data_IF_534831436295
#
_entry.id   IF_534831436295
#
_cell.length_a   1.000
_cell.length_b   1.000
_cell.length_c   1.000
_cell.angle_alpha   90.00
_cell.angle_beta   90.00
_cell.angle_gamma   90.00
#
_symmetry.space_group_name_H-M   'P 1'
#
loop_
_entity.id
_entity.type
_entity.pdbx_description
1 polymer ?
#
# COMPACT_ATOMS: atom_id res chain seq x y z
N UNK A 1 29.41 -63.44 66.21
CA UNK A 1 30.18 -64.60 65.27
C UNK A 1 29.07 -64.32 63.88
N UNK A 2 29.56 -63.27 62.55
CA UNK A 2 30.84 -64.10 61.95
C UNK A 2 30.05 -65.24 61.37
N UNK A 3 30.03 -66.00 60.41
CA UNK A 3 30.64 -65.21 58.77
C UNK A 3 30.07 -65.58 57.85
N UNK A 4 30.05 -64.65 56.90
CA UNK A 4 30.41 -65.14 55.24
C UNK A 4 29.56 -66.22 54.48
N UNK A 5 28.76 -66.46 53.59
CA UNK A 5 28.99 -65.53 51.95
C UNK A 5 29.55 -67.05 51.27
N UNK A 6 28.76 -67.24 49.76
CA UNK A 6 28.34 -65.77 48.71
C UNK A 6 28.26 -66.88 47.51
N UNK A 7 27.80 -66.51 46.36
CA UNK A 7 27.85 -66.51 45.32
C UNK A 7 26.24 -65.72 44.50
N UNK A 8 26.28 -64.58 44.04
CA UNK A 8 26.28 -64.39 42.71
C UNK A 8 25.97 -65.05 41.62
N UNK A 9 24.84 -64.25 40.56
CA UNK A 9 25.04 -63.31 39.80
C UNK A 9 23.77 -62.38 38.96
N UNK A 10 23.94 -61.09 39.31
CA UNK A 10 24.05 -60.26 37.99
C UNK A 10 22.57 -60.13 37.37
N UNK A 11 22.10 -58.78 37.40
CA UNK A 11 22.68 -57.36 37.38
C UNK A 11 21.48 -56.52 37.15
N UNK A 12 22.06 -55.03 37.60
CA UNK A 12 21.40 -53.69 37.42
C UNK A 12 20.75 -53.40 36.47
N UNK A 13 19.64 -52.66 37.08
CA UNK A 13 19.68 -51.66 37.72
C UNK A 13 18.87 -49.98 36.78
N UNK A 14 17.36 -50.01 37.15
CA UNK A 14 16.91 -48.53 36.95
C UNK A 14 16.35 -48.33 38.65
N UNK A 15 16.99 -46.84 38.79
CA UNK A 15 16.58 -45.81 39.96
C UNK A 15 15.66 -44.76 39.30
N UNK A 16 14.85 -45.26 39.90
CA UNK A 16 13.63 -43.64 40.72
C UNK A 16 14.49 -42.56 40.30
N UNK A 17 13.61 -41.90 40.21
CA UNK A 17 12.44 -40.21 40.60
C UNK A 17 11.59 -39.59 40.11
N UNK A 18 10.53 -39.48 40.14
CA UNK A 18 10.34 -38.11 41.34
C UNK A 18 9.07 -37.35 40.38
N UNK A 19 7.78 -37.66 40.52
CA UNK A 19 6.77 -36.76 40.46
C UNK A 19 6.77 -34.98 40.52
N UNK A 20 7.47 -34.09 39.80
CA UNK A 20 7.13 -32.63 40.34
C UNK A 20 6.33 -32.18 39.05
N UNK A 21 5.30 -31.80 40.05
CA UNK A 21 4.03 -30.89 39.31
C UNK A 21 4.74 -29.70 38.88
N UNK A 22 5.17 -29.45 37.60
CA UNK A 22 5.03 -28.27 37.08
C UNK A 22 4.26 -27.52 36.33
N UNK A 23 3.47 -26.42 37.45
CA UNK A 23 3.02 -25.17 36.76
C UNK A 23 3.03 -24.89 34.98
N UNK A 24 2.25 -24.88 34.58
CA UNK A 24 2.51 -24.51 33.08
C UNK A 24 1.92 -23.01 33.35
N UNK A 25 2.93 -21.91 33.78
CA UNK A 25 3.02 -20.94 33.16
C UNK A 25 2.30 -20.63 31.64
N UNK A 26 1.67 -20.74 31.36
CA UNK A 26 0.59 -19.81 30.12
C UNK A 26 1.46 -18.26 30.32
N UNK A 27 2.50 -18.20 29.28
CA UNK A 27 3.13 -17.26 29.46
C UNK A 27 1.83 -16.63 28.61
N UNK A 28 0.81 -15.68 28.95
CA UNK A 28 0.05 -14.78 28.02
C UNK A 28 1.07 -14.06 27.10
N UNK A 29 1.01 -14.00 25.59
CA UNK A 29 1.85 -13.61 25.06
C UNK A 29 1.02 -12.32 24.58
N UNK A 30 1.17 -11.51 25.01
CA UNK A 30 0.57 -10.33 25.05
C UNK A 30 1.44 -9.28 24.61
N UNK A 31 1.52 -7.91 23.82
CA UNK A 31 1.28 -6.62 23.39
C UNK A 31 2.60 -5.94 24.22
N UNK A 32 4.18 -6.88 23.42
CA UNK A 32 5.03 -5.54 23.98
C UNK A 32 5.86 -5.04 22.58
N UNK A 33 5.51 -5.11 21.43
CA UNK A 33 6.13 -5.05 20.49
C UNK A 33 5.56 -3.48 20.20
N UNK A 34 4.20 -3.43 20.15
CA UNK A 34 3.83 -1.99 20.07
C UNK A 34 3.91 -0.78 19.84
N UNK A 35 4.74 -0.35 21.39
CA UNK A 35 4.70 0.97 22.26
C UNK A 35 6.29 1.34 21.21
N UNK A 36 7.38 0.17 21.13
CA UNK A 36 8.53 1.07 21.03
C UNK A 36 8.71 1.63 19.76
N UNK A 37 8.13 1.11 18.47
CA UNK A 37 8.18 1.86 17.21
C UNK A 37 7.28 3.32 17.14
N UNK A 38 6.22 3.61 17.61
CA UNK A 38 4.92 4.51 17.25
C UNK A 38 6.28 5.53 18.74
N UNK A 39 6.71 5.20 19.38
CA UNK A 39 7.36 6.10 20.92
C UNK A 39 8.48 6.43 20.36
N UNK A 40 9.53 5.84 19.82
CA UNK A 40 10.86 5.91 19.03
C UNK A 40 10.82 6.85 17.75
N UNK A 41 9.80 6.42 16.95
CA UNK A 41 9.05 7.76 15.66
C UNK A 41 8.53 9.16 16.29
N UNK A 42 8.06 8.82 17.49
CA UNK A 42 8.03 10.47 18.20
C UNK A 42 9.17 11.38 18.73
N UNK A 43 9.62 10.15 19.14
CA UNK A 43 10.92 10.74 20.46
C UNK A 43 12.04 11.18 19.19
N UNK A 44 11.80 10.35 18.20
CA UNK A 44 12.58 10.98 17.02
C UNK A 44 12.82 12.44 16.65
N UNK A 45 11.09 12.35 16.20
CA UNK A 45 10.24 13.72 15.77
C UNK A 45 10.47 14.97 16.26
N UNK A 46 10.42 14.72 17.63
CA UNK A 46 10.52 15.86 18.47
C UNK A 46 12.19 15.97 18.75
N UNK A 47 12.44 15.39 18.65
CA UNK A 47 14.46 15.65 18.58
C UNK A 47 14.79 16.36 17.55
N UNK A 48 14.23 15.54 16.48
CA UNK A 48 14.52 16.67 15.04
C UNK A 48 13.95 17.90 14.88
N UNK A 49 12.33 18.04 15.12
CA UNK A 49 11.79 19.52 15.16
C UNK A 49 12.70 20.22 15.82
N UNK A 50 13.29 20.16 17.06
CA UNK A 50 14.19 20.93 17.81
C UNK A 50 15.52 21.29 17.51
N UNK A 51 16.05 20.33 17.23
CA UNK A 51 17.69 20.03 16.25
C UNK A 51 17.44 21.22 15.19
N UNK A 52 16.69 20.61 14.56
CA UNK A 52 16.80 21.08 13.02
C UNK A 52 15.90 22.92 13.18
N UNK A 53 15.26 22.75 14.13
CA UNK A 53 14.56 24.56 14.73
C UNK A 53 15.52 25.42 14.66
N UNK A 54 16.37 24.94 14.97
CA UNK A 54 17.49 26.40 15.13
C UNK A 54 18.72 26.67 14.00
N UNK A 55 18.20 26.00 12.97
CA UNK A 55 19.37 26.19 11.52
C UNK A 55 19.06 27.36 10.83
N UNK A 56 19.59 28.16 9.82
CA UNK A 56 18.57 29.05 9.01
C UNK A 56 17.57 28.83 8.41
N UNK A 57 17.22 28.05 7.53
CA UNK A 57 16.23 27.45 7.11
C UNK A 57 15.27 26.19 8.04
N UNK A 58 14.64 26.44 9.11
CA UNK A 58 14.09 25.58 9.80
C UNK A 58 12.89 24.51 9.41
N UNK A 59 12.96 23.45 9.15
CA UNK A 59 12.09 22.98 8.46
C UNK A 59 10.28 22.95 9.81
N UNK A 60 9.20 23.58 8.77
CA UNK A 60 8.04 24.18 8.91
C UNK A 60 7.18 22.41 9.28
N UNK A 61 7.36 21.59 8.40
CA UNK A 61 7.28 20.10 8.70
C UNK A 61 8.02 18.92 8.90
N UNK A 62 7.67 17.86 9.37
CA UNK A 62 7.87 16.78 9.62
C UNK A 62 7.04 15.49 9.87
N UNK A 63 7.04 13.89 8.68
CA UNK A 63 6.40 13.43 9.29
C UNK A 63 7.04 12.03 8.55
N UNK A 64 7.06 11.32 9.86
CA UNK A 64 7.59 9.56 9.60
C UNK A 64 6.31 8.57 9.24
N UNK A 65 6.70 7.85 8.45
CA UNK A 65 5.28 7.17 7.96
C UNK A 65 6.39 5.71 7.96
N UNK A 66 6.43 4.78 8.68
CA UNK A 66 6.93 3.31 8.86
C UNK A 66 5.78 2.16 8.05
N UNK A 67 6.36 1.37 7.21
CA UNK A 67 5.34 0.45 6.14
C UNK A 67 5.86 -0.66 6.42
N UNK A 68 5.03 -1.56 7.80
CA UNK A 68 5.41 -2.80 7.71
C UNK A 68 4.63 -4.04 6.41
N UNK A 69 4.93 -4.89 6.28
CA UNK A 69 4.67 -5.81 5.58
C UNK A 69 5.05 -7.10 5.90
N UNK A 70 4.17 -8.08 6.25
CA UNK A 70 4.46 -9.35 6.51
C UNK A 70 3.40 -10.48 6.27
N UNK A 71 3.60 -11.39 5.95
CA UNK A 71 3.12 -12.94 5.27
C UNK A 71 3.85 -13.44 4.72
N UNK A 72 3.26 -14.37 3.51
CA UNK A 72 3.55 -15.29 3.03
C UNK A 72 3.21 -15.38 1.48
N UNK A 73 3.93 -15.73 0.39
CA UNK A 73 3.39 -15.43 -1.11
C UNK A 73 3.99 -17.24 -1.37
N UNK A 74 3.03 -17.94 -1.80
CA UNK A 74 2.62 -19.39 -2.55
C UNK A 74 2.90 -18.80 -4.15
N UNK A 75 2.96 -19.84 -4.60
CA UNK A 75 2.99 -19.60 -6.39
C UNK A 75 3.65 -20.77 -7.25
N UNK A 76 2.57 -21.32 -8.01
CA UNK A 76 2.92 -22.70 -9.12
C UNK A 76 2.78 -22.39 -10.18
N UNK A 77 3.10 -22.70 -11.08
CA UNK A 77 3.17 -22.80 -12.69
C UNK A 77 2.79 -24.61 -13.07
N UNK A 78 2.16 -24.90 -13.72
CA UNK A 78 1.58 -26.14 -14.47
C UNK A 78 1.45 -27.36 -13.46
N UNK A 79 1.12 -26.65 -12.51
CA UNK A 79 1.00 -28.04 -11.41
C UNK A 79 1.83 -28.06 -10.52
N UNK A 80 3.49 -27.58 -10.70
CA UNK A 80 4.37 -27.54 -10.00
C UNK A 80 4.41 -26.15 -9.00
N UNK A 81 5.22 -26.59 -7.63
CA UNK A 81 5.13 -25.96 -6.91
C UNK A 81 6.79 -24.66 -7.33
N UNK A 82 6.40 -23.34 -7.63
CA UNK A 82 7.78 -22.66 -7.65
C UNK A 82 8.58 -21.71 -6.71
N UNK A 83 7.75 -21.16 -5.59
CA UNK A 83 7.80 -20.62 -4.46
C UNK A 83 7.00 -20.61 -3.60
N UNK A 84 7.40 -20.26 -2.23
CA UNK A 84 6.56 -20.83 -1.28
C UNK A 84 7.56 -20.08 0.37
N UNK A 85 7.31 -18.83 0.65
CA UNK A 85 8.13 -18.15 1.13
C UNK A 85 7.46 -17.23 1.98
N UNK A 86 8.16 -16.74 3.25
CA UNK A 86 7.34 -15.45 4.25
C UNK A 86 8.14 -14.57 3.93
N UNK A 87 7.75 -13.49 4.16
CA UNK A 87 8.70 -12.20 3.85
C UNK A 87 7.91 -11.59 5.25
N UNK A 88 9.30 -10.57 5.63
CA UNK A 88 8.94 -9.62 6.09
C UNK A 88 9.88 -8.55 6.20
N UNK A 89 9.48 -7.29 5.46
CA UNK A 89 9.91 -6.19 5.21
C UNK A 89 9.34 -4.64 6.03
N UNK A 90 10.05 -3.90 6.40
CA UNK A 90 9.89 -2.17 7.35
C UNK A 90 10.43 -1.43 6.34
N UNK A 91 10.12 -0.73 5.73
CA UNK A 91 10.42 1.01 5.04
C UNK A 91 10.12 1.89 6.14
N UNK A 92 10.46 2.98 5.82
CA UNK A 92 10.63 4.54 6.38
C UNK A 92 10.63 5.36 5.04
N UNK A 93 9.55 6.01 5.31
CA UNK A 93 9.31 7.31 4.75
C UNK A 93 9.32 8.31 5.69
N UNK A 94 10.10 10.01 4.80
CA UNK A 94 10.06 10.90 5.55
C UNK A 94 10.07 12.16 4.63
N UNK A 95 8.81 12.69 4.94
CA UNK A 95 8.77 14.35 4.59
C UNK A 95 9.17 15.20 5.06
N UNK A 96 9.19 15.68 4.76
CA UNK A 96 10.08 17.04 5.44
C UNK A 96 10.44 18.23 4.23
N UNK A 97 9.86 19.23 5.18
CA UNK A 97 9.63 20.60 4.14
C UNK A 97 10.01 21.74 4.94
N UNK A 98 10.82 22.74 3.95
CA UNK A 98 11.43 23.74 4.58
C UNK A 98 10.86 25.22 3.60
N UNK A 99 10.49 26.20 4.35
CA UNK A 99 9.86 27.44 3.66
C UNK A 99 8.65 27.43 4.29
N UNK A 100 7.71 27.40 3.47
CA UNK A 100 6.28 27.69 4.40
C UNK A 100 4.89 26.73 3.58
N UNK A 101 3.89 27.48 3.96
CA UNK A 101 2.90 26.25 3.40
C UNK A 101 2.79 27.09 2.01
N UNK A 102 2.98 28.57 1.85
CA UNK A 102 2.67 28.93 0.57
C UNK A 102 3.68 28.97 -0.54
N UNK A 103 4.95 28.44 0.00
CA UNK A 103 6.12 28.01 -1.09
C UNK A 103 6.88 27.43 -0.40
N UNK A 104 7.44 26.23 -0.55
CA UNK A 104 8.45 25.39 -0.22
C UNK A 104 8.90 24.32 -1.10
N UNK A 105 10.03 23.66 -0.44
CA UNK A 105 10.93 22.84 -1.46
C UNK A 105 10.36 21.87 -2.32
N UNK A 106 8.97 21.42 -2.09
CA UNK A 106 8.11 20.13 -3.18
C UNK A 106 7.34 21.04 -4.03
N UNK A 107 7.29 21.99 -4.46
CA UNK A 107 6.93 22.97 -5.50
C UNK A 107 7.56 22.58 -7.06
N UNK A 108 6.58 21.89 -7.73
CA UNK A 108 7.48 21.78 -9.25
C UNK A 108 8.25 22.22 -9.72
N UNK A 109 9.45 22.51 -10.32
CA UNK A 109 9.99 23.31 -11.00
C UNK A 109 9.80 23.67 -12.39
N UNK A 110 9.53 24.65 -13.26
CA UNK A 110 9.22 24.96 -14.39
C UNK A 110 10.13 24.00 -15.50
N UNK A 111 9.64 23.79 -16.84
CA UNK A 111 10.65 23.33 -17.68
C UNK A 111 11.52 21.49 -17.43
N UNK A 112 10.46 20.99 -17.15
CA UNK A 112 10.77 19.43 -16.83
C UNK A 112 11.99 18.65 -16.19
N UNK A 113 13.09 19.73 -15.35
CA UNK A 113 14.15 19.40 -14.47
C UNK A 113 13.47 18.62 -13.51
N UNK A 114 13.09 17.19 -13.83
CA UNK A 114 13.08 16.68 -12.71
C UNK A 114 14.04 16.59 -11.63
N UNK A 115 13.38 17.27 -10.55
CA UNK A 115 13.68 17.40 -9.53
C UNK A 115 13.86 15.68 -9.09
N UNK A 116 15.22 15.26 -8.99
CA UNK A 116 15.80 13.45 -9.12
C UNK A 116 14.80 13.13 -8.05
N UNK A 117 13.44 12.64 -8.13
CA UNK A 117 12.22 12.13 -7.51
C UNK A 117 11.41 11.35 -8.02
N UNK A 118 11.47 10.55 -8.90
CA UNK A 118 11.05 9.31 -9.54
C UNK A 118 11.79 8.38 -8.85
N UNK A 119 12.89 8.52 -8.32
CA UNK A 119 13.88 7.52 -7.77
C UNK A 119 13.07 6.81 -6.41
N UNK A 120 12.44 5.79 -6.74
CA UNK A 120 11.66 4.72 -5.78
C UNK A 120 13.06 4.61 -5.18
N UNK A 121 13.18 5.11 -3.44
CA UNK A 121 14.59 4.41 -2.29
C UNK A 121 13.83 4.72 -1.38
N UNK A 122 13.09 3.31 -0.93
CA UNK A 122 12.53 3.23 0.20
C UNK A 122 13.85 2.75 1.33
N UNK A 123 13.83 3.41 1.87
CA UNK A 123 14.70 3.47 3.40
C UNK A 123 13.85 2.03 3.98
N UNK A 124 15.52 1.05 3.93
CA UNK A 124 15.01 0.15 4.83
C UNK A 124 14.99 -0.01 6.51
N UNK A 125 14.14 -0.63 7.29
CA UNK A 125 14.09 -0.01 8.84
C UNK A 125 14.34 -1.63 9.07
N UNK A 126 15.16 -1.88 10.94
CA UNK A 126 14.83 -3.02 11.23
C UNK A 126 13.63 -3.77 11.51
N UNK A 127 13.52 -4.71 11.28
CA UNK A 127 12.40 -5.51 11.75
C UNK A 127 12.13 -5.56 13.41
N UNK A 128 13.55 -5.59 13.84
CA UNK A 128 13.39 -5.61 15.19
C UNK A 128 12.93 -4.09 16.16
N UNK A 129 12.22 -4.75 17.26
CA UNK A 129 11.34 -3.71 18.65
C UNK A 129 12.34 -2.86 18.82
N UNK A 130 13.83 -3.02 18.58
CA UNK A 130 15.10 -2.08 19.33
C UNK A 130 14.82 -0.54 19.33
N UNK A 131 14.19 0.46 20.14
CA UNK A 131 14.09 1.57 19.42
C UNK A 131 15.34 2.67 19.42
N UNK A 132 16.73 2.28 19.88
CA UNK A 132 17.82 2.96 19.46
C UNK A 132 18.08 2.14 17.87
N UNK A 133 17.48 1.28 17.28
CA UNK A 133 17.97 0.94 16.14
C UNK A 133 16.86 1.49 15.10
N UNK A 134 15.96 1.50 15.73
CA UNK A 134 14.72 2.30 14.68
C UNK A 134 15.41 3.96 14.56
N UNK A 135 15.46 4.53 15.78
CA UNK A 135 15.72 5.95 15.76
C UNK A 135 17.15 6.50 15.12
N UNK A 136 18.08 5.35 15.30
CA UNK A 136 19.19 5.60 14.34
C UNK A 136 18.80 6.08 12.66
N UNK A 137 18.10 4.77 12.53
CA UNK A 137 18.00 5.19 10.79
C UNK A 137 16.59 6.60 10.31
N UNK A 138 15.70 6.81 11.27
CA UNK A 138 14.68 8.08 11.46
C UNK A 138 15.82 9.16 11.33
N UNK A 139 16.69 9.26 12.19
CA UNK A 139 17.63 10.20 12.06
C UNK A 139 18.30 10.84 11.15
N UNK A 140 19.23 9.44 10.63
CA UNK A 140 19.97 9.19 9.49
C UNK A 140 18.93 9.89 8.37
N UNK A 141 17.99 9.27 8.14
CA UNK A 141 17.25 9.60 6.95
C UNK A 141 16.47 10.98 7.19
N UNK A 142 16.77 11.22 8.03
CA UNK A 142 16.04 13.15 8.55
C UNK A 142 16.79 14.02 7.90
N UNK A 143 18.07 13.39 8.48
CA UNK A 143 19.59 14.54 8.16
C UNK A 143 19.61 14.60 6.69
N UNK A 144 19.12 13.57 5.72
CA UNK A 144 19.31 13.71 4.16
C UNK A 144 18.30 14.11 3.73
N UNK A 145 17.22 14.04 4.48
CA UNK A 145 15.84 14.40 3.58
C UNK A 145 16.25 15.89 4.21
N UNK A 146 16.61 16.73 4.92
CA UNK A 146 16.96 18.19 5.12
C UNK A 146 17.48 18.62 4.65
N UNK A 147 18.74 18.29 4.52
CA UNK A 147 19.97 18.46 3.19
C UNK A 147 19.10 18.54 1.59
N UNK A 148 18.60 17.95 1.54
CA UNK A 148 18.25 17.67 -0.19
C UNK A 148 17.19 18.54 0.05
N UNK A 149 15.86 19.25 1.29
CA UNK A 149 15.07 20.26 1.13
C UNK A 149 15.23 21.16 1.09
N UNK A 150 16.71 21.66 2.06
CA UNK A 150 17.62 23.04 1.19
C UNK A 150 17.69 23.42 0.10
N UNK A 151 18.64 22.63 -0.46
CA UNK A 151 18.82 22.65 -1.97
C UNK A 151 17.63 22.81 -2.69
N UNK A 152 16.51 21.97 -2.66
CA UNK A 152 15.36 22.14 -3.84
C UNK A 152 14.71 23.45 -3.14
N UNK A 153 14.75 23.76 -2.02
CA UNK A 153 13.94 24.97 -2.02
C UNK A 153 14.84 26.11 -2.63
N UNK A 154 16.27 26.20 -2.64
CA UNK A 154 16.88 27.42 -3.31
C UNK A 154 16.32 26.94 -4.46
N UNK A 155 16.80 25.92 -5.08
CA UNK A 155 16.31 25.74 -6.62
C UNK A 155 14.73 26.51 -6.99
N UNK A 156 13.37 26.05 -5.95
CA UNK A 156 12.02 26.25 -6.22
C UNK A 156 12.38 28.18 -6.26
N UNK A 157 13.25 28.70 -5.20
CA UNK A 157 12.80 30.08 -5.34
C UNK A 157 13.52 31.46 -6.26
N UNK A 158 14.50 30.33 -6.92
CA UNK A 158 15.21 30.33 -8.44
C UNK A 158 14.26 30.96 -9.59
N UNK A 159 13.89 29.49 -9.53
CA UNK A 159 12.29 28.76 -10.23
C UNK A 159 11.68 30.04 -10.40
N UNK A 160 10.95 30.16 -8.93
CA UNK A 160 9.99 31.15 -9.35
C UNK A 160 10.35 32.78 -9.65
N UNK A 161 11.36 33.13 -9.39
CA UNK A 161 11.92 34.75 -9.65
C UNK A 161 12.00 34.64 -11.07
N UNK A 162 12.56 33.92 -11.76
CA UNK A 162 12.79 33.65 -13.20
C UNK A 162 12.02 33.08 -14.02
N UNK A 163 10.90 32.98 -12.99
CA UNK A 163 9.54 32.26 -14.32
C UNK A 163 8.49 33.44 -14.50
N UNK A 164 7.53 33.62 -15.16
CA UNK A 164 6.15 34.08 -15.67
C UNK A 164 5.57 33.48 -14.09
N UNK A 165 4.56 34.99 -13.51
CA UNK A 165 3.19 33.98 -12.29
C UNK A 165 2.50 32.98 -12.97
N UNK A 166 2.79 32.14 -12.08
CA UNK A 166 1.06 30.68 -12.02
C UNK A 166 -0.26 31.30 -12.16
N UNK A 167 -0.91 30.55 -12.87
CA UNK A 167 -2.67 30.67 -13.03
C UNK A 167 -3.07 30.30 -11.40
N UNK A 168 -2.62 29.66 -11.00
CA UNK A 168 -2.99 28.90 -9.99
C UNK A 168 -1.90 29.90 -8.53
N UNK A 169 -2.39 30.18 -7.51
CA UNK A 169 -2.24 30.90 -6.50
C UNK A 169 -1.96 30.08 -5.03
N UNK A 170 -2.82 28.55 -5.22
CA UNK A 170 -2.69 28.01 -3.99
C UNK A 170 -1.55 27.45 -3.50
N UNK A 171 -1.72 27.47 -1.74
CA UNK A 171 -0.53 26.61 -1.51
C UNK A 171 0.27 25.57 -1.59
N UNK A 172 1.97 25.36 -1.98
CA UNK A 172 2.08 23.93 -1.65
C UNK A 172 1.80 23.25 -0.83
N UNK A 173 1.11 23.57 0.58
CA UNK A 173 0.87 22.02 1.74
C UNK A 173 -0.14 23.13 2.00
N UNK A 174 -1.55 21.83 2.24
CA UNK A 174 -2.96 22.29 3.59
C UNK A 174 -1.78 22.51 4.84
N UNK A 175 -3.00 23.21 5.59
CA UNK A 175 -3.06 22.75 6.57
C UNK A 175 -4.54 22.46 7.74
N UNK A 176 -3.97 20.80 8.17
CA UNK A 176 -4.89 19.97 8.73
C UNK A 176 -5.05 19.87 10.19
N UNK A 177 -6.16 19.24 10.31
CA UNK A 177 -6.30 18.72 11.85
C UNK A 177 -5.79 17.39 12.25
N UNK A 178 -5.27 17.54 13.26
CA UNK A 178 -4.65 16.62 13.66
C UNK A 178 -5.18 15.07 14.09
N UNK A 179 -4.88 13.97 13.67
CA UNK A 179 -5.66 12.47 14.01
C UNK A 179 -4.72 12.22 15.37
N UNK A 180 -5.73 11.04 16.47
CA UNK A 180 -4.67 9.84 16.38
C UNK A 180 -5.96 8.75 16.36
N UNK A 181 -4.88 7.97 16.48
CA UNK A 181 -6.26 6.75 16.19
C UNK A 181 -5.12 5.43 15.93
N UNK A 182 -4.76 4.50 17.13
CA UNK A 182 -4.30 3.15 16.79
C UNK A 182 -5.00 1.95 17.02
N UNK A 183 -4.92 1.51 15.60
CA UNK A 183 -5.43 0.07 15.69
C UNK A 183 -4.88 -0.84 16.08
N UNK A 184 -5.62 -1.89 16.87
CA UNK A 184 -4.97 -3.35 17.36
C UNK A 184 -4.48 -4.28 16.39
N UNK A 185 -2.75 -4.59 16.12
CA UNK A 185 -2.01 -5.29 15.55
C UNK A 185 -2.55 -6.34 14.87
N UNK A 186 -3.04 -6.84 13.58
CA UNK A 186 -3.66 -7.78 12.79
C UNK A 186 -2.28 -8.89 12.30
N UNK A 187 -2.61 -9.87 12.36
CA UNK A 187 -1.66 -11.23 12.25
C UNK A 187 -2.32 -11.81 10.84
N UNK A 188 -1.55 -12.27 9.65
CA UNK A 188 -1.67 -13.64 8.88
C UNK A 188 -1.45 -14.71 9.40
N UNK A 189 -2.68 -15.82 9.51
CA UNK A 189 -2.95 -16.90 9.62
C UNK A 189 -3.94 -17.56 8.64
N UNK A 190 -2.42 -18.80 8.11
CA UNK A 190 -2.65 -19.37 7.09
C UNK A 190 -2.52 -20.63 6.94
N UNK A 191 -3.19 -21.66 6.59
CA UNK A 191 -2.22 -23.06 6.33
C UNK A 191 -1.93 -22.73 4.95
N UNK A 192 -0.10 -22.53 5.21
CA UNK A 192 0.97 -22.50 3.60
C UNK A 192 0.53 -23.64 2.76
N UNK A 193 0.57 -25.16 3.30
CA UNK A 193 0.73 -26.31 2.86
C UNK A 193 -0.58 -26.47 2.32
N UNK A 194 -1.79 -25.95 2.84
CA UNK A 194 -2.93 -25.87 1.93
C UNK A 194 -2.97 -25.21 0.22
N UNK A 195 -2.43 -24.32 0.71
CA UNK A 195 -2.52 -23.33 -0.13
C UNK A 195 -1.18 -23.68 -1.51
N UNK A 196 -0.36 -24.41 -1.07
CA UNK A 196 0.84 -24.71 -1.78
C UNK A 196 -0.10 -25.78 -2.55
N UNK A 197 -1.14 -26.98 -2.25
CA UNK A 197 -2.11 -27.72 -3.28
C UNK A 197 -2.50 -26.99 -3.90
N UNK A 198 -3.37 -26.15 -3.44
CA UNK A 198 -4.36 -25.37 -3.91
C UNK A 198 -3.95 -24.78 -5.33
N UNK A 199 -2.75 -23.67 -5.25
CA UNK A 199 -1.77 -23.18 -6.66
C UNK A 199 -1.43 -24.44 -7.00
N UNK A 200 -1.07 -25.53 -7.18
CA UNK A 200 -0.44 -26.56 -7.66
C UNK A 200 -1.98 -26.84 -8.95
N UNK A 201 -2.79 -27.33 -8.00
CA UNK A 201 -4.26 -27.38 -8.50
C UNK A 201 -4.65 -26.72 -9.44
N UNK A 202 -4.66 -25.77 -9.35
CA UNK A 202 -5.24 -24.32 -9.87
C UNK A 202 -4.39 -23.91 -11.81
N UNK A 203 -2.85 -24.52 -11.57
CA UNK A 203 -2.16 -23.95 -12.26
C UNK A 203 -2.12 -25.53 -13.62
N UNK A 204 -2.11 -26.99 -12.61
CA UNK A 204 -1.77 -27.89 -13.66
C UNK A 204 -2.37 -28.31 -14.57
N UNK A 205 -4.07 -27.58 -14.81
CA UNK A 205 -4.50 -28.04 -16.62
C UNK A 205 -4.08 -27.13 -17.22
N UNK A 206 -3.60 -26.42 -17.04
CA UNK A 206 -2.97 -25.20 -18.58
C UNK A 206 -1.92 -26.54 -18.92
N UNK A 207 -1.17 -27.48 -18.13
CA UNK A 207 -0.12 -28.61 -18.60
C UNK A 207 -0.84 -28.91 -19.84
N UNK A 208 -1.91 -29.07 -20.15
CA UNK A 208 -2.71 -30.17 -21.20
C UNK A 208 -2.36 -29.60 -22.07
N UNK A 209 -2.75 -27.86 -22.12
CA UNK A 209 -2.80 -27.20 -23.60
C UNK A 209 -1.20 -26.91 -24.36
N UNK A 210 -0.59 -27.54 -25.39
CA UNK A 210 0.61 -27.03 -25.43
C UNK A 210 1.00 -25.81 -25.82
N UNK A 211 -0.41 -25.14 -26.14
CA UNK A 211 -0.42 -23.40 -26.71
C UNK A 211 -0.58 -22.92 -25.97
N UNK A 212 -0.61 -22.38 -24.76
CA UNK A 212 -0.33 -21.85 -23.64
C UNK A 212 0.98 -22.26 -23.37
N UNK A 213 1.90 -21.05 -23.38
CA UNK A 213 2.90 -21.45 -22.98
C UNK A 213 4.07 -20.79 -21.73
N UNK A 214 2.99 -19.80 -20.66
CA UNK A 214 3.06 -19.32 -19.57
C UNK A 214 1.91 -19.59 -18.77
N UNK A 215 1.69 -20.40 -17.62
CA UNK A 215 0.62 -20.72 -16.61
C UNK A 215 0.70 -19.96 -15.20
N UNK A 216 0.74 -19.59 -14.56
CA UNK A 216 0.55 -19.52 -13.02
C UNK A 216 -0.56 -19.34 -11.99
N UNK A 217 -0.19 -19.96 -11.29
CA UNK A 217 -1.16 -19.67 -9.68
C UNK A 217 -0.48 -19.05 -8.55
N UNK A 218 -1.23 -17.98 -7.87
CA UNK A 218 -0.28 -17.41 -6.77
C UNK A 218 -1.60 -16.99 -5.41
N UNK A 219 -0.87 -17.37 -4.66
CA UNK A 219 -1.39 -16.37 -3.70
C UNK A 219 -0.65 -16.35 -2.55
N UNK A 220 -1.06 -15.10 -1.86
CA UNK A 220 -0.54 -14.13 -0.58
C UNK A 220 -1.31 -13.96 0.16
N UNK A 221 -0.94 -13.71 1.31
CA UNK A 221 -1.44 -13.25 2.79
C UNK A 221 -0.55 -12.48 3.10
N UNK A 222 -1.20 -11.06 3.20
CA UNK A 222 -0.19 -10.54 3.99
C UNK A 222 -0.93 -9.15 4.86
N UNK A 223 0.12 -9.30 5.93
CA UNK A 223 -0.96 -7.91 6.76
C UNK A 223 0.17 -7.07 6.71
N UNK A 224 -0.48 -5.52 6.10
CA UNK A 224 0.41 -4.18 6.18
C UNK A 224 -0.30 -3.72 7.57
N UNK A 225 1.10 -3.46 7.95
CA UNK A 225 1.09 -2.31 9.06
C UNK A 225 1.86 -0.85 9.31
N UNK A 226 0.83 0.31 9.18
CA UNK A 226 1.54 1.55 9.11
C UNK A 226 1.81 2.59 10.13
N UNK A 227 2.86 3.11 11.06
CA UNK A 227 2.52 3.76 11.96
C UNK A 227 2.92 5.05 10.97
N UNK A 228 2.11 6.36 11.35
CA UNK A 228 2.17 7.66 11.14
C UNK A 228 2.30 8.29 11.86
N UNK A 229 3.61 9.44 11.86
CA UNK A 229 3.61 10.45 13.26
C UNK A 229 3.88 12.23 12.17
N UNK A 230 3.46 12.87 12.66
CA UNK A 230 3.90 14.39 12.17
C UNK A 230 3.96 15.38 13.15
N UNK A 231 4.61 16.58 12.63
CA UNK A 231 5.16 17.55 13.67
C UNK A 231 3.79 18.67 13.99
N UNK A 232 2.16 18.25 13.81
CA UNK A 232 1.27 18.80 13.53
C UNK A 232 0.22 18.25 15.04
N UNK A 233 1.13 16.73 15.07
CA UNK A 233 0.69 16.08 16.09
C UNK A 233 -0.65 14.95 16.03
N UNK A 234 -0.25 14.42 14.86
CA UNK A 234 -1.02 13.42 14.18
C UNK A 234 -0.18 12.21 14.84
N UNK A 235 -0.75 11.00 14.94
CA UNK A 235 -0.55 9.88 15.74
C UNK A 235 -1.18 8.72 15.01
N UNK A 236 -0.92 8.22 14.20
CA UNK A 236 -1.53 6.48 13.24
C UNK A 236 -1.21 5.88 13.54
N UNK A 237 -1.84 4.24 13.76
CA UNK A 237 -1.42 3.18 12.94
C UNK A 237 -3.09 2.31 12.82
N UNK A 238 -2.34 1.92 11.80
CA UNK A 238 -3.65 1.08 10.57
C UNK A 238 -2.98 0.09 10.57
N UNK A 239 -3.64 -1.99 10.79
CA UNK A 239 -3.54 -2.53 10.45
C UNK A 239 -4.46 -3.80 9.58
N UNK A 240 -4.25 -4.29 8.60
CA UNK A 240 -5.02 -4.57 7.50
C UNK A 240 -4.45 -5.35 7.11
N UNK A 241 -5.52 -6.62 6.62
CA UNK A 241 -5.40 -7.93 6.36
C UNK A 241 -5.29 -7.72 5.09
N UNK A 242 -4.48 -8.22 3.56
CA UNK A 242 -5.11 -8.46 2.05
C UNK A 242 -4.48 -10.06 1.98
N UNK A 243 -5.65 -10.56 1.16
CA UNK A 243 -5.38 -11.98 0.70
C UNK A 243 -5.38 -11.55 -0.63
N UNK A 244 -4.83 -12.33 -1.68
CA UNK A 244 -4.78 -12.64 -3.12
C UNK A 244 -4.60 -13.90 -3.59
N UNK A 245 -5.70 -14.06 -4.44
CA UNK A 245 -5.21 -15.09 -5.63
C UNK A 245 -5.31 -14.52 -6.35
N UNK A 246 -4.62 -14.80 -7.75
CA UNK A 246 -4.33 -14.43 -8.23
C UNK A 246 -3.85 -15.90 -9.47
N UNK A 247 -4.52 -15.60 -10.60
CA UNK A 247 -4.18 -16.68 -11.80
C UNK A 247 -4.17 -16.14 -12.93
N UNK A 248 -3.12 -16.17 -13.94
CA UNK A 248 -2.26 -15.73 -15.08
C UNK A 248 -2.08 -16.68 -16.20
N UNK A 249 -2.52 -16.68 -17.18
CA UNK A 249 -1.90 -17.76 -18.31
C UNK A 249 -1.83 -16.56 -19.77
N UNK A 250 -0.57 -17.04 -20.60
CA UNK A 250 -0.72 -16.97 -21.52
C UNK A 250 -0.63 -17.06 -23.25
N UNK A 251 -1.15 -17.10 -23.71
CA UNK A 251 -0.75 -17.44 -25.35
C UNK A 251 -0.37 -16.54 -26.14
N UNK A 252 -0.69 -16.12 -27.28
CA UNK A 252 -0.51 -14.25 -28.23
C UNK A 252 -0.78 -13.36 -26.76
N UNK A 253 -1.23 -13.59 -26.42
CA UNK A 253 -2.28 -12.92 -25.50
C UNK A 253 -2.29 -13.39 -23.86
N UNK A 254 -2.04 -12.41 -23.06
CA UNK A 254 -2.15 -12.63 -21.44
C UNK A 254 -3.83 -12.45 -21.12
N UNK A 255 -4.57 -13.69 -19.85
CA UNK A 255 -5.48 -13.49 -19.48
C UNK A 255 -5.32 -13.51 -18.39
N UNK A 256 -6.20 -13.40 -17.19
CA UNK A 256 -6.58 -13.21 -15.70
C UNK A 256 -7.22 -12.89 -15.12
N UNK A 257 -7.28 -14.08 -13.48
CA UNK A 257 -8.19 -13.81 -12.64
C UNK A 257 -7.87 -13.04 -11.53
N UNK A 258 -8.14 -12.24 -10.74
CA UNK A 258 -7.71 -11.35 -9.58
C UNK A 258 -8.71 -11.18 -8.90
N UNK A 259 -8.86 -12.20 -7.72
CA UNK A 259 -9.53 -12.34 -6.70
C UNK A 259 -8.64 -11.93 -5.33
N UNK A 260 -9.59 -10.48 -5.05
CA UNK A 260 -8.49 -9.91 -3.39
C UNK A 260 -9.70 -10.08 -2.70
N UNK A 261 -9.42 -9.98 -0.83
CA UNK A 261 -10.34 -10.37 0.41
C UNK A 261 -9.78 -9.94 1.34
N UNK A 262 -10.42 -9.44 2.26
CA UNK A 262 -9.89 -9.05 3.92
C UNK A 262 -10.01 -10.07 4.75
N UNK A 263 -10.36 -11.78 4.42
CA UNK A 263 -10.26 -12.52 4.86
C UNK A 263 -10.26 -13.64 4.12
N UNK A 264 -9.48 -14.66 4.56
CA UNK A 264 -9.24 -16.13 3.78
C UNK A 264 -10.80 -16.28 3.34
N UNK A 265 -11.99 -16.87 4.17
CA UNK A 265 -12.91 -16.92 3.43
C UNK A 265 -14.21 -15.67 2.73
N UNK A 266 -13.56 -14.76 2.59
CA UNK A 266 -13.54 -13.87 1.61
C UNK A 266 -13.30 -14.30 -0.35
N UNK A 267 -12.19 -15.47 -0.03
CA UNK A 267 -11.68 -16.05 -1.37
C UNK A 267 -12.78 -17.09 -1.90
N UNK A 268 -12.76 -16.93 -3.55
CA UNK A 268 -13.84 -18.13 -3.96
C UNK A 268 -13.28 -19.33 -3.55
N UNK A 269 -14.50 -20.16 -3.61
CA UNK A 269 -13.89 -21.80 -3.73
C UNK A 269 -13.57 -22.45 -4.41
N UNK A 270 -12.97 -23.64 -4.51
CA UNK A 270 -11.70 -24.51 -5.28
C UNK A 270 -12.90 -24.87 -6.73
N UNK A 271 -14.08 -24.91 -6.27
CA UNK A 271 -15.09 -25.30 -7.61
C UNK A 271 -15.11 -23.71 -8.35
N UNK A 272 -15.41 -22.42 -7.70
CA UNK A 272 -15.31 -21.56 -8.97
C UNK A 272 -14.18 -20.89 -9.55
N UNK A 273 -12.70 -21.26 -8.83
CA UNK A 273 -11.70 -21.39 -9.29
C UNK A 273 -11.35 -21.87 -10.25
N UNK A 274 -11.80 -23.49 -10.26
CA UNK A 274 -11.58 -24.23 -11.56
C UNK A 274 -12.55 -23.92 -12.58
N UNK A 275 -13.97 -23.63 -12.37
CA UNK A 275 -14.57 -22.86 -13.52
C UNK A 275 -13.83 -22.22 -14.25
N UNK A 276 -13.24 -20.96 -13.51
CA UNK A 276 -12.71 -19.70 -14.15
C UNK A 276 -11.53 -20.20 -14.59
N UNK A 277 -10.72 -21.15 -13.98
CA UNK A 277 -9.25 -22.06 -14.95
C UNK A 277 -10.02 -22.23 -16.42
N UNK A 278 -10.93 -23.40 -16.51
CA UNK A 278 -11.55 -23.81 -17.64
C UNK A 278 -12.08 -22.61 -18.84
N UNK A 279 -12.80 -21.33 -18.17
CA UNK A 279 -12.95 -20.48 -19.00
C UNK A 279 -11.59 -19.61 -19.20
N UNK A 280 -10.84 -19.86 -18.22
CA UNK A 280 -9.60 -18.73 -18.84
C UNK A 280 -8.66 -19.76 -20.16
N UNK A 281 -8.95 -20.95 -20.04
CA UNK A 281 -8.31 -21.69 -21.41
C UNK A 281 -9.22 -21.64 -22.45
N UNK A 282 -10.51 -21.68 -22.49
CA UNK A 282 -11.17 -21.49 -23.17
C UNK A 282 -10.98 -20.67 -24.40
N UNK A 283 -11.13 -19.15 -23.41
CA UNK A 283 -11.19 -17.81 -23.90
C UNK A 283 -9.56 -17.82 -24.48
N UNK A 284 -8.47 -18.27 -24.14
CA UNK A 284 -7.05 -17.82 -24.41
C UNK A 284 -6.75 -18.71 -25.59
N UNK A 285 -7.43 -19.76 -26.01
CA UNK A 285 -7.52 -20.62 -27.28
C UNK A 285 -8.05 -19.74 -28.27
N UNK A 286 -9.24 -19.68 -27.95
CA UNK A 286 -9.85 -18.20 -29.01
C UNK A 286 -9.78 -17.36 -29.11
N UNK A 287 -8.66 -16.39 -28.17
CA UNK A 287 -7.89 -15.10 -28.96
C UNK A 287 -7.20 -15.82 -29.65
N UNK A 288 -6.28 -16.61 -29.63
CA UNK A 288 -5.16 -17.25 -30.29
C UNK A 288 -5.59 -17.37 -31.76
N UNK A 289 -6.87 -17.63 -31.56
CA UNK A 289 -7.11 -18.13 -33.14
C UNK A 289 -8.46 -16.95 -34.14
N UNK A 290 -8.27 -16.07 -33.17
CA UNK A 290 -9.44 -14.96 -33.45
C UNK A 290 -8.54 -14.07 -34.19
N UNK A 291 -9.42 -13.69 -35.43
CA UNK A 291 -8.76 -12.81 -36.53
C UNK A 291 -9.02 -11.54 -35.93
N UNK A 292 -7.99 -10.82 -36.79
CA UNK A 292 -7.53 -9.14 -36.28
C UNK A 292 -9.06 -7.97 -37.01
N UNK A 293 -9.07 -7.29 -36.00
CA UNK A 293 -10.36 -7.04 -35.97
C UNK A 293 -10.14 -5.25 -36.81
N UNK A 294 -10.53 -4.90 -37.47
CA UNK A 294 -9.89 -3.81 -38.16
C UNK A 294 -10.54 -2.77 -37.47
N UNK A 295 -9.68 -1.54 -37.77
CA UNK A 295 -10.09 -0.17 -36.53
C UNK A 295 -11.27 0.46 -37.05
N UNK A 296 -12.70 0.14 -35.93
CA UNK A 296 -13.57 0.61 -36.00
C UNK A 296 -13.83 1.47 -34.98
N UNK A 297 -14.89 2.56 -35.53
CA UNK A 297 -15.51 3.96 -34.94
C UNK A 297 -17.15 3.67 -34.93
N UNK A 298 -17.76 3.15 -33.97
CA UNK A 298 -19.20 3.00 -33.42
C UNK A 298 -19.16 2.75 -31.84
N UNK A 299 -20.76 2.57 -31.36
CA UNK A 299 -20.76 2.26 -30.15
C UNK A 299 -20.13 1.19 -29.47
N UNK A 300 -19.69 1.09 -28.45
CA UNK A 300 -18.83 -0.04 -27.76
C UNK A 300 -20.07 -0.20 -26.81
N UNK A 301 -19.92 -1.94 -26.11
CA UNK A 301 -20.85 -2.04 -25.40
C UNK A 301 -18.88 -2.40 -24.31
N UNK A 302 -19.34 -2.23 -23.09
CA UNK A 302 -18.11 -2.50 -21.75
C UNK A 302 -18.71 -3.34 -20.88
N UNK A 303 -18.02 -4.66 -20.61
CA UNK A 303 -19.26 -5.12 -19.44
C UNK A 303 -18.09 -5.39 -18.45
N UNK A 304 -18.36 -5.86 -17.09
CA UNK A 304 -17.91 -6.06 -16.09
C UNK A 304 -16.92 -5.11 -15.20
N UNK A 305 -15.53 -5.44 -15.28
CA UNK A 305 -14.52 -5.08 -14.89
C UNK A 305 -13.95 -3.91 -15.82
N UNK A 306 -14.23 -4.18 -17.75
CA UNK A 306 -13.53 -3.39 -18.47
C UNK A 306 -14.20 -2.44 -18.44
N UNK A 307 -15.17 -2.17 -17.74
CA UNK A 307 -16.40 -0.91 -17.69
C UNK A 307 -16.09 0.05 -16.66
N UNK A 308 -15.30 -0.42 -15.17
CA UNK A 308 -14.94 -0.26 -14.22
C UNK A 308 -13.33 0.43 -14.60
N UNK A 309 -12.62 -0.33 -15.03
CA UNK A 309 -11.20 0.23 -15.59
C UNK A 309 -11.26 1.54 -16.60
N UNK A 310 -12.48 1.23 -17.82
CA UNK A 310 -12.63 1.94 -18.81
C UNK A 310 -12.94 3.37 -17.77
N UNK A 311 -14.09 3.92 -16.95
CA UNK A 311 -13.98 4.87 -15.70
C UNK A 311 -12.69 4.83 -15.23
N UNK A 312 -12.12 4.51 -14.73
CA UNK A 312 -11.24 4.50 -13.87
C UNK A 312 -9.81 5.89 -14.76
N UNK A 313 -9.55 5.29 -15.77
CA UNK A 313 -8.61 5.77 -16.65
C UNK A 313 -8.92 7.29 -17.52
N UNK A 314 -10.58 7.09 -18.08
CA UNK A 314 -10.72 8.28 -18.42
C UNK A 314 -11.11 9.23 -17.83
N UNK A 315 -11.63 9.18 -16.72
CA UNK A 315 -12.21 10.30 -15.63
C UNK A 315 -11.55 9.85 -14.13
N UNK A 316 -10.97 8.68 -13.68
CA UNK A 316 -10.75 8.62 -12.40
C UNK A 316 -9.26 9.71 -11.72
N UNK A 317 -8.38 9.07 -13.19
CA UNK A 317 -6.79 9.65 -12.72
C UNK A 317 -7.10 11.40 -12.95
N UNK A 318 -8.00 11.88 -14.23
CA UNK A 318 -8.00 13.27 -14.63
C UNK A 318 -8.82 13.57 -13.44
N UNK A 319 -9.62 13.59 -12.27
CA UNK A 319 -9.94 14.13 -11.13
C UNK A 319 -8.59 14.13 -9.86
N UNK A 320 -8.01 13.59 -10.09
CA UNK A 320 -6.71 13.70 -8.79
C UNK A 320 -5.98 15.52 -8.80
N UNK A 321 -6.55 16.32 -7.95
CA UNK A 321 -6.21 17.36 -7.76
C UNK A 321 -5.07 17.89 -8.42
N UNK A 322 -3.93 16.90 -7.91
CA UNK A 322 -2.55 17.42 -8.32
C UNK A 322 -2.26 17.51 -9.17
N UNK A 323 -2.95 17.29 -10.66
CA UNK A 323 -2.77 17.14 -12.02
C UNK A 323 -3.31 18.00 -12.44
N UNK A 324 -4.14 18.85 -11.66
CA UNK A 324 -4.60 20.17 -11.86
C UNK A 324 -3.68 21.54 -12.30
N UNK A 325 -2.81 21.26 -10.88
CA UNK A 325 -1.34 21.91 -10.53
C UNK A 325 -0.08 21.83 -11.67
N UNK A 326 -0.31 20.56 -12.03
CA UNK A 326 0.99 20.26 -12.71
C UNK A 326 1.24 20.99 -14.45
N UNK A 327 2.26 21.59 -14.73
CA UNK A 327 2.08 22.42 -15.80
C UNK A 327 2.13 21.08 -16.99
N UNK A 328 3.03 19.91 -16.75
CA UNK A 328 3.02 18.98 -17.53
C UNK A 328 1.86 17.81 -18.10
N UNK A 329 0.41 18.24 -17.70
CA UNK A 329 0.08 17.17 -16.83
C UNK A 329 -1.41 17.84 -18.29
N UNK A 330 -2.30 17.63 -18.64
CA UNK A 330 -3.29 17.92 -19.72
C UNK A 330 -4.23 18.80 -19.08
N UNK A 331 -4.26 19.34 -17.44
CA UNK A 331 -4.87 19.79 -16.51
C UNK A 331 -6.43 19.82 -17.31
N UNK A 332 -6.87 18.84 -17.88
CA UNK A 332 -8.32 18.53 -18.44
C UNK A 332 -9.79 19.30 -18.31
N UNK A 333 -10.05 19.02 -16.86
CA UNK A 333 -10.74 19.79 -16.07
C UNK A 333 -10.70 21.32 -15.10
N UNK A 334 -9.41 21.46 -15.02
CA UNK A 334 -9.41 22.34 -14.17
C UNK A 334 -10.39 23.52 -14.54
N UNK A 335 -10.64 24.08 -15.77
CA UNK A 335 -11.66 25.01 -16.09
C UNK A 335 -13.08 24.82 -16.24
N UNK A 336 -13.45 23.05 -15.77
CA UNK A 336 -14.61 22.17 -16.11
C UNK A 336 -15.24 22.44 -14.93
N UNK A 337 -15.26 23.04 -13.92
CA UNK A 337 -16.48 23.15 -11.93
C UNK A 337 -17.63 23.22 -12.57
N UNK A 338 -18.08 22.87 -11.94
CA UNK A 338 -19.49 22.71 -12.44
C UNK A 338 -20.29 22.71 -13.46
N UNK A 339 -19.46 22.45 -14.52
CA UNK A 339 -19.87 22.20 -15.90
C UNK A 339 -20.30 20.76 -16.06
N UNK A 340 -20.91 20.49 -16.87
CA UNK A 340 -21.81 19.28 -17.43
C UNK A 340 -20.78 18.14 -18.03
N UNK A 341 -20.07 17.04 -17.53
CA UNK A 341 -19.15 15.96 -18.27
C UNK A 341 -20.24 14.92 -18.53
N UNK A 342 -20.86 14.42 -17.66
CA UNK A 342 -21.27 13.61 -17.94
C UNK A 342 -23.12 13.34 -18.40
N UNK A 343 -23.95 12.27 -18.76
CA UNK A 343 -25.34 12.49 -18.99
C UNK A 343 -25.98 12.64 -17.34
N UNK A 344 -26.94 13.35 -17.29
CA UNK A 344 -27.55 13.83 -16.02
C UNK A 344 -27.63 12.37 -15.13
N UNK A 345 -28.14 11.05 -15.80
CA UNK A 345 -27.94 9.97 -15.09
C UNK A 345 -26.61 9.53 -14.64
N UNK A 346 -26.21 10.09 -14.93
CA UNK A 346 -24.61 9.71 -14.38
C UNK A 346 -23.99 10.64 -12.72
N UNK A 347 -23.84 10.03 -11.63
CA UNK A 347 -23.01 10.29 -10.36
C UNK A 347 -21.70 8.98 -10.52
N UNK A 348 -20.56 10.15 -10.11
CA UNK A 348 -19.42 9.12 -9.44
C UNK A 348 -19.06 9.97 -8.31
N UNK A 349 -18.61 8.87 -7.34
CA UNK A 349 -18.46 9.08 -6.22
C UNK A 349 -16.99 8.02 -5.79
N UNK A 350 -16.03 8.88 -4.78
CA UNK A 350 -15.12 7.88 -4.27
C UNK A 350 -15.48 8.02 -2.76
N UNK A 351 -15.12 6.55 -2.33
CA UNK A 351 -15.71 6.74 -0.61
C UNK A 351 -14.31 5.61 -0.39
N UNK A 352 -13.80 5.92 0.35
CA UNK A 352 -12.77 5.40 0.94
C UNK A 352 -13.20 4.29 2.14
N UNK A 353 -14.22 4.80 2.70
CA UNK A 353 -14.96 3.83 3.90
C UNK A 353 -15.94 2.67 3.19
N UNK A 354 -15.82 2.22 2.36
CA UNK A 354 -16.62 1.58 1.11
C UNK A 354 -16.04 0.06 2.37
N UNK A 355 -16.18 -0.43 2.37
CA UNK A 355 -15.18 -1.93 2.56
C UNK A 355 -16.11 -3.28 1.84
N UNK A 356 -17.02 -3.00 1.38
CA UNK A 356 -17.63 -4.35 0.67
C UNK A 356 -19.25 -3.46 -0.47
N UNK A 357 -19.20 -4.23 -1.46
CA UNK A 357 -20.65 -3.86 -2.34
C UNK A 357 -20.93 -5.16 -2.94
N UNK A 358 -21.78 -5.10 -3.24
CA UNK A 358 -22.83 -6.46 -3.62
C UNK A 358 -22.24 -7.81 -3.44
N UNK A 359 -22.11 -7.77 -2.28
CA UNK A 359 -21.60 -8.58 -1.15
C UNK A 359 -20.04 -9.50 -1.59
N UNK A 360 -19.07 -8.21 -2.52
CA UNK A 360 -17.65 -8.50 -2.66
C UNK A 360 -16.76 -7.48 -1.88
N UNK A 361 -16.07 -8.48 -1.14
CA UNK A 361 -14.97 -6.86 -0.38
C UNK A 361 -14.31 -6.30 -1.59
N UNK A 362 -14.04 -4.83 -1.13
CA UNK A 362 -13.40 -4.18 -1.87
C UNK A 362 -11.95 -3.63 -1.70
N UNK A 363 -10.80 -3.72 -2.16
CA UNK A 363 -9.53 -3.55 -1.73
C UNK A 363 -9.09 -2.14 -2.01
N UNK A 364 -10.11 -0.94 -2.25
CA UNK A 364 -9.51 -0.27 -2.21
C UNK A 364 -10.03 0.94 -0.96
N UNK A 365 -10.31 0.00 0.13
CA UNK A 365 -10.72 0.56 1.75
C UNK A 365 -9.38 1.16 2.21
N UNK A 366 -9.92 2.39 3.21
CA UNK A 366 -9.01 3.11 4.03
C UNK A 366 -8.94 4.35 4.74
N UNK A 367 -9.13 3.81 6.12
CA UNK A 367 -9.56 5.02 7.08
C UNK A 367 -8.80 6.29 6.76
N UNK A 368 -7.54 6.42 6.85
CA UNK A 368 -6.43 7.17 6.71
C UNK A 368 -5.82 7.19 5.56
N UNK A 369 -5.39 7.89 4.91
CA UNK A 369 -4.33 8.27 3.50
C UNK A 369 -2.66 8.80 3.86
N UNK A 370 -2.09 8.20 3.35
CA UNK A 370 -0.31 8.96 3.24
C UNK A 370 0.19 9.82 3.85
N UNK A 371 -0.36 11.09 3.95
CA UNK A 371 -0.24 11.98 5.01
C UNK A 371 -1.22 12.36 6.08
N UNK A 372 -2.00 11.14 6.91
CA UNK A 372 -2.38 11.23 7.85
C UNK A 372 -4.21 11.99 8.20
N UNK A 373 -4.97 12.04 6.60
CA UNK A 373 -5.56 12.14 6.84
C UNK A 373 -7.18 11.65 6.21
N UNK A 374 -8.28 11.61 7.66
CA UNK A 374 -9.30 10.76 7.26
C UNK A 374 -9.46 10.86 5.79
N UNK A 375 -10.00 9.70 5.15
CA UNK A 375 -10.36 9.36 4.12
C UNK A 375 -12.07 9.75 4.18
N UNK A 376 -12.26 10.29 3.03
CA UNK A 376 -13.72 10.79 2.90
C UNK A 376 -14.41 10.68 1.86
N UNK A 377 -15.47 10.50 1.77
CA UNK A 377 -16.55 10.17 0.51
C UNK A 377 -16.86 11.42 -0.31
N UNK A 378 -16.29 11.53 -1.16
CA UNK A 378 -16.19 12.84 -2.06
C UNK A 378 -16.77 12.54 -3.77
N UNK A 379 -18.13 13.16 -3.78
CA UNK A 379 -18.93 13.45 -4.99
C UNK A 379 -18.27 14.04 -5.95
N UNK A 380 -17.52 13.45 -6.98
CA UNK A 380 -16.70 13.97 -7.44
C UNK A 380 -17.51 14.87 -9.16
N UNK A 381 -18.64 14.09 -9.67
CA UNK A 381 -19.99 14.12 -10.22
C UNK A 381 -21.26 14.18 -9.86
N UNK A 382 -21.92 15.15 -9.68
CA UNK A 382 -23.23 14.77 -9.27
C UNK A 382 -24.41 15.38 -10.71
N UNK A 383 -25.24 13.93 -11.00
CA UNK A 383 -26.17 13.97 -12.09
C UNK A 383 -25.23 14.73 -13.44
N UNK A 384 -24.06 14.44 -13.46
CA UNK A 384 -23.33 14.94 -15.09
C UNK A 384 -22.14 16.12 -14.95
N UNK A 385 -22.66 16.92 -13.46
CA UNK A 385 -21.91 18.20 -13.01
C UNK A 385 -20.61 17.83 -12.22
N UNK A 386 -19.43 18.33 -13.00
CA UNK A 386 -18.42 18.16 -12.12
C UNK A 386 -18.29 18.82 -10.96
N UNK A 387 -17.93 18.20 -10.08
CA UNK A 387 -18.14 18.92 -8.21
C UNK A 387 -16.62 19.05 -7.48
N UNK A 388 -16.22 18.31 -7.71
CA UNK A 388 -15.33 18.51 -6.74
C UNK A 388 -14.10 17.62 -7.37
N UNK A 389 -12.44 17.49 -7.04
CA UNK A 389 -11.47 16.77 -7.35
C UNK A 389 -11.23 15.61 -6.24
N UNK A 390 -10.43 14.82 -5.94
CA UNK A 390 -9.75 14.11 -5.15
C UNK A 390 -8.31 14.98 -4.77
N UNK A 391 -8.37 15.40 -3.28
CA UNK A 391 -7.33 16.23 -2.81
C UNK A 391 -6.28 15.46 -1.70
N UNK A 392 -5.16 15.43 -1.93
CA UNK A 392 -3.79 15.35 -1.30
C UNK A 392 -3.78 16.65 -0.34
N UNK A 393 -2.82 16.55 0.43
CA UNK A 393 -2.72 17.88 1.13
C UNK A 393 -1.67 18.74 0.20
N UNK A 394 -2.23 19.11 -0.91
CA UNK A 394 -1.20 19.72 -2.34
C UNK A 394 -2.52 20.52 -2.68
N UNK A 395 -2.88 21.93 -2.36
CA UNK A 395 -4.09 22.39 -2.91
C UNK A 395 -4.12 22.89 -4.16
N UNK A 396 -5.37 23.28 -4.63
CA UNK A 396 -5.30 23.69 -5.85
C UNK A 396 -6.41 25.12 -6.08
N UNK A 397 -6.27 25.48 -6.72
CA UNK A 397 -7.52 26.92 -6.91
C UNK A 397 -8.98 26.03 -6.48
N UNK A 398 -9.93 27.04 -5.81
CA UNK A 398 -11.00 26.74 -5.09
C UNK A 398 -10.85 25.37 -3.88
N UNK A 399 -10.15 25.12 -4.05
CA UNK A 399 -9.74 23.64 -3.05
C UNK A 399 -8.56 23.47 -1.67
N UNK A 400 -8.46 24.62 -0.79
CA UNK A 400 -7.35 24.27 0.02
C UNK A 400 -7.21 23.44 0.78
N UNK A 401 -7.68 22.32 0.73
CA UNK A 401 -7.53 21.40 1.79
C UNK A 401 -7.71 20.02 1.17
N UNK A 402 -7.35 18.60 1.78
CA UNK A 402 -6.98 17.54 1.30
C UNK A 402 -8.62 17.02 1.96
N UNK A 403 -8.90 16.09 1.18
CA UNK A 403 -10.23 15.28 1.60
C UNK A 403 -9.49 13.82 1.93
N UNK A 404 -8.54 13.29 1.86
CA UNK A 404 -8.17 12.46 2.39
C UNK A 404 -8.36 11.69 1.13
N UNK A 405 -7.15 11.74 0.31
CA UNK A 405 -7.05 11.18 -0.69
C UNK A 405 -5.60 11.00 -1.75
N UNK A 406 -5.11 11.18 -0.85
CA UNK A 406 -3.45 11.63 -1.32
C UNK A 406 -2.68 10.04 -0.39
N UNK A 407 -2.31 9.36 -1.55
CA UNK A 407 -2.04 8.18 -1.62
C UNK A 407 -0.47 7.75 -1.70
N UNK A 408 -0.32 6.66 -1.41
CA UNK A 408 1.40 6.56 -2.28
C UNK A 408 1.98 5.00 -1.37
N UNK A 409 2.45 4.16 -2.60
CA UNK A 409 3.63 2.93 -2.05
C UNK A 409 4.72 3.44 -1.15
N UNK A 410 5.24 2.72 -0.39
CA UNK A 410 6.27 3.27 0.33
C UNK A 410 7.20 3.32 -0.34
N UNK A 411 8.41 4.61 -0.50
CA UNK A 411 9.36 5.04 -0.98
C UNK A 411 9.02 5.76 -2.22
N UNK A 412 7.58 6.14 -2.44
CA UNK A 412 7.27 6.93 -3.27
C UNK A 412 6.45 8.00 -2.47
N UNK A 413 6.56 9.57 -3.37
CA UNK A 413 5.81 10.78 -2.79
C UNK A 413 4.37 10.21 -2.91
N UNK A 414 3.64 11.04 -2.28
CA UNK A 414 2.46 10.98 -2.37
C UNK A 414 1.53 11.50 -3.19
N UNK A 415 0.70 11.38 -3.94
CA UNK A 415 0.10 11.97 -4.49
C UNK A 415 -1.43 12.45 -4.95
#
# INVERSE_FOLDING_TARGET
>A
MSTTGDRKTGGWMVRRCGYLAGAVLAAAVGNADELPVLDAMRTELDRSMEVLGAEDVPPYFLSYEITENRGVSVGASFGSLTRSDPHHQRFLDVDLRVGNHGLDNTRQLRGGSRMRSRSYNPTPVPVGSDPDAIRAVLWWTTDQRYKTAREQLTAVQTDVRVSVETEDKSDDFSREQAFRSVETPRFVDVDVGAWERKVERYSAPFADHGKIYQATASFSANVETRWFVNSEGTEIRTSENVYRLFVYAATVLPLYKDYAALSPEGLPDDETVARDVAGLIDTLLALRVAPLVEPYTGPAILTGQASGVFFHEILGHRLEGHRQKQESDGQTFKKQLNERLLPENFSVYFDPALTAYGGTDLAGTYRYDNQGIKGQRVTVIDKGVLKNFLMARTPIDGFPKSNGHGRKQAGYRTV
#
